data_IF_050897419287
#
_entry.id   IF_050897419287
#
_cell.length_a   1.000
_cell.length_b   1.000
_cell.length_c   1.000
_cell.angle_alpha   90.00
_cell.angle_beta   90.00
_cell.angle_gamma   90.00
#
_symmetry.space_group_name_H-M   'P 1'
#
loop_
_entity.id
_entity.type
_entity.pdbx_description
1 polymer ?
#
# COMPACT_ATOMS: atom_id res chain seq x y z
N UNK A 1 8.63 -8.73 45.75
CA UNK A 1 8.41 -7.37 44.93
C UNK A 1 8.16 -7.26 43.75
N UNK A 2 7.70 -6.59 42.70
CA UNK A 2 7.18 -6.96 41.49
C UNK A 2 8.26 -6.86 40.48
N UNK A 3 8.57 -7.42 39.90
CA UNK A 3 9.42 -7.59 38.42
C UNK A 3 8.95 -7.56 37.07
N UNK A 4 7.99 -6.81 36.18
CA UNK A 4 8.42 -6.17 35.47
C UNK A 4 8.74 -7.21 34.10
N UNK A 5 8.23 -7.14 32.96
CA UNK A 5 9.00 -7.12 31.55
C UNK A 5 8.51 -6.02 31.03
N UNK A 6 9.20 -5.75 30.04
CA UNK A 6 9.11 -4.89 28.95
C UNK A 6 8.94 -5.87 27.39
N UNK A 7 7.76 -5.85 27.18
CA UNK A 7 8.04 -6.58 25.23
C UNK A 7 9.33 -6.43 24.41
N UNK A 8 10.72 -6.37 24.55
CA UNK A 8 12.10 -6.00 23.84
C UNK A 8 13.61 -7.02 24.14
N UNK A 9 13.33 -8.24 23.49
CA UNK A 9 14.11 -9.55 23.59
C UNK A 9 16.16 -9.11 24.35
N UNK A 10 16.25 -9.58 25.78
CA UNK A 10 17.57 -9.83 26.00
C UNK A 10 18.54 -11.28 25.93
N UNK A 11 19.47 -11.37 25.70
CA UNK A 11 20.18 -12.22 26.90
C UNK A 11 21.27 -11.24 27.49
N UNK A 12 21.52 -11.84 28.97
CA UNK A 12 20.87 -12.93 29.81
C UNK A 12 20.47 -12.57 31.35
N UNK A 13 20.84 -13.27 31.88
CA UNK A 13 21.18 -13.59 33.66
C UNK A 13 20.52 -12.55 35.01
N UNK A 14 19.02 -13.17 35.08
CA UNK A 14 18.73 -13.13 36.40
C UNK A 14 17.46 -13.61 36.76
N UNK A 15 17.64 -14.81 37.78
CA UNK A 15 16.29 -15.69 37.90
C UNK A 15 15.51 -15.59 39.09
N UNK A 16 14.02 -15.36 38.54
CA UNK A 16 13.28 -15.47 39.02
C UNK A 16 11.89 -16.04 37.99
N UNK A 17 11.29 -16.89 38.43
CA UNK A 17 10.31 -17.83 37.38
C UNK A 17 9.46 -16.95 36.57
N UNK A 18 9.22 -16.73 35.36
CA UNK A 18 8.66 -16.39 33.96
C UNK A 18 8.84 -17.73 33.48
N UNK A 19 7.08 -18.19 32.98
CA UNK A 19 7.24 -19.68 32.35
C UNK A 19 7.09 -19.06 31.06
N UNK A 20 8.49 -19.78 30.25
CA UNK A 20 8.47 -19.29 28.75
C UNK A 20 7.70 -20.08 28.02
N UNK A 21 6.88 -21.44 28.24
CA UNK A 21 6.11 -21.74 27.66
C UNK A 21 5.19 -20.55 27.38
N UNK A 22 4.45 -19.81 28.05
CA UNK A 22 3.40 -18.65 27.83
C UNK A 22 3.82 -17.99 26.65
N UNK A 23 4.70 -17.76 26.37
CA UNK A 23 5.10 -16.85 25.40
C UNK A 23 5.28 -17.43 24.35
N UNK A 24 4.98 -18.60 24.29
CA UNK A 24 5.82 -20.08 22.84
C UNK A 24 4.65 -19.69 21.78
N UNK A 25 3.69 -19.21 22.36
CA UNK A 25 2.61 -18.87 20.68
C UNK A 25 2.81 -17.49 20.14
N UNK A 26 3.20 -16.71 20.88
CA UNK A 26 3.71 -15.18 19.96
C UNK A 26 4.69 -15.52 19.35
N UNK A 27 5.70 -16.14 19.84
CA UNK A 27 7.37 -16.22 19.13
C UNK A 27 7.09 -16.88 18.04
N UNK A 28 5.69 -17.78 17.78
CA UNK A 28 5.75 -18.06 16.33
C UNK A 28 5.14 -17.22 15.01
N UNK A 29 4.46 -15.72 15.43
CA UNK A 29 3.94 -15.37 14.81
C UNK A 29 4.56 -13.73 14.53
N UNK A 30 5.38 -13.41 15.91
CA UNK A 30 6.31 -12.43 15.76
C UNK A 30 7.50 -12.55 16.64
N UNK A 31 8.47 -11.72 16.22
CA UNK A 31 10.17 -11.60 16.72
C UNK A 31 9.74 -10.92 18.24
N UNK A 32 9.53 -12.10 18.96
CA UNK A 32 9.40 -11.66 20.51
C UNK A 32 10.54 -11.45 21.02
N UNK A 33 10.28 -10.81 22.28
CA UNK A 33 11.07 -9.68 22.73
C UNK A 33 10.66 -9.59 24.12
N UNK A 34 11.59 -9.30 25.17
CA UNK A 34 11.24 -9.68 26.56
C UNK A 34 12.68 -8.85 27.18
N UNK A 35 12.48 -7.67 28.36
CA UNK A 35 13.84 -7.29 28.90
C UNK A 35 13.28 -6.79 29.99
N UNK A 36 14.40 -7.03 30.99
CA UNK A 36 14.18 -6.84 32.44
C UNK A 36 15.46 -5.54 33.21
N UNK A 37 14.57 -5.02 34.10
CA UNK A 37 15.34 -3.92 35.01
C UNK A 37 16.35 -3.11 34.31
N UNK A 38 16.35 -2.72 33.19
CA UNK A 38 17.35 -1.57 32.08
C UNK A 38 16.88 0.25 32.67
N UNK A 39 18.32 0.68 32.68
CA UNK A 39 18.29 2.62 32.57
C UNK A 39 17.16 2.64 31.19
N UNK A 40 16.70 3.41 30.94
CA UNK A 40 16.34 4.65 30.30
C UNK A 40 17.33 5.39 28.41
N UNK A 41 18.20 4.99 29.16
CA UNK A 41 19.75 5.27 28.29
C UNK A 41 19.90 3.85 27.46
N UNK A 42 20.16 2.93 28.27
CA UNK A 42 20.32 1.56 27.67
C UNK A 42 19.55 0.87 26.26
N UNK A 43 18.14 1.99 26.47
CA UNK A 43 17.11 0.98 26.17
C UNK A 43 17.33 1.95 24.23
N UNK A 44 18.06 3.28 24.18
CA UNK A 44 18.27 3.63 23.52
C UNK A 44 19.67 3.07 22.07
N UNK A 45 20.44 2.81 23.33
CA UNK A 45 21.51 1.62 22.58
C UNK A 45 20.90 0.86 22.22
N UNK A 46 20.17 -0.20 22.45
CA UNK A 46 19.68 -1.05 22.50
C UNK A 46 18.55 -0.72 20.91
N UNK A 47 18.23 -0.03 20.93
CA UNK A 47 17.42 0.34 19.26
C UNK A 47 18.07 0.41 18.24
N UNK A 48 19.34 0.67 18.54
CA UNK A 48 20.66 -0.23 17.28
C UNK A 48 20.81 -1.36 16.69
N UNK A 49 20.44 -2.29 17.45
CA UNK A 49 20.80 -3.54 17.96
C UNK A 49 19.58 -3.99 17.87
N UNK A 50 18.63 -3.94 17.79
CA UNK A 50 17.21 -4.73 17.47
C UNK A 50 16.40 -3.77 16.45
N UNK A 51 16.67 -2.90 16.08
CA UNK A 51 15.58 -2.25 14.80
C UNK A 51 14.27 -1.57 15.49
N UNK A 52 13.54 -1.46 14.90
CA UNK A 52 12.25 -0.84 15.15
C UNK A 52 11.16 -1.58 15.72
N UNK A 53 10.52 -0.89 17.00
CA UNK A 53 9.63 -2.28 17.60
C UNK A 53 7.95 -1.38 17.59
N UNK A 54 7.35 -2.03 16.46
CA UNK A 54 5.72 -2.27 16.79
C UNK A 54 4.84 -2.13 17.68
N UNK A 55 5.39 -2.86 18.84
CA UNK A 55 4.65 -3.21 20.10
C UNK A 55 5.81 -3.17 21.18
N UNK A 56 5.08 -2.48 22.10
CA UNK A 56 5.55 -2.88 23.63
C UNK A 56 4.61 -2.84 24.66
N UNK A 57 5.00 -3.85 25.38
CA UNK A 57 4.29 -4.08 26.71
C UNK A 57 5.19 -3.58 27.57
N UNK A 58 4.43 -3.03 29.00
CA UNK A 58 5.00 -2.05 29.60
C UNK A 58 4.19 -2.90 31.53
N UNK A 59 5.02 -3.97 31.97
CA UNK A 59 4.19 -3.92 33.10
C UNK A 59 5.28 -3.60 34.11
N UNK A 60 5.73 -2.28 34.17
CA UNK A 60 6.92 -1.64 35.07
C UNK A 60 7.17 -0.12 35.43
N UNK A 61 6.48 0.81 36.10
CA UNK A 61 5.97 1.93 37.04
C UNK A 61 7.71 2.44 37.17
N UNK A 62 9.03 1.79 37.04
CA UNK A 62 9.94 2.68 37.06
C UNK A 62 10.80 2.91 35.62
N UNK A 63 10.02 2.48 34.51
CA UNK A 63 10.56 2.82 32.93
C UNK A 63 9.22 3.82 32.62
N UNK A 64 9.79 5.15 32.50
CA UNK A 64 9.53 6.20 32.07
C UNK A 64 9.23 6.07 30.87
N UNK A 65 8.10 6.28 29.93
CA UNK A 65 8.04 6.12 28.45
C UNK A 65 8.00 7.97 28.23
N UNK A 66 8.85 8.85 28.64
CA UNK A 66 8.98 10.40 27.60
C UNK A 66 8.52 10.35 26.63
N UNK A 67 8.06 11.52 26.35
CA UNK A 67 7.99 11.47 24.71
C UNK A 67 8.97 11.62 23.88
N UNK A 68 10.61 12.20 24.75
CA UNK A 68 11.78 12.15 23.79
C UNK A 68 12.20 10.39 24.27
N UNK A 69 11.88 9.75 24.98
CA UNK A 69 12.21 8.57 24.66
C UNK A 69 11.92 7.66 23.98
N UNK A 70 10.14 7.84 23.58
CA UNK A 70 9.46 7.14 22.58
C UNK A 70 9.60 7.60 20.93
N UNK A 71 10.04 9.32 21.22
CA UNK A 71 10.95 9.40 19.92
C UNK A 71 12.35 8.51 19.10
N UNK A 72 12.83 8.17 20.37
CA UNK A 72 14.21 7.40 20.27
C UNK A 72 13.97 5.88 20.21
N UNK A 73 12.91 5.15 20.57
CA UNK A 73 12.55 3.56 19.89
C UNK A 73 11.67 3.67 18.46
N UNK A 74 11.38 4.58 18.45
CA UNK A 74 10.96 5.14 16.49
C UNK A 74 9.57 4.92 16.29
N UNK A 75 9.14 4.23 15.69
CA UNK A 75 8.03 3.79 14.64
C UNK A 75 7.47 3.18 15.90
N UNK A 76 6.81 2.95 16.86
CA UNK A 76 5.89 2.19 17.65
C UNK A 76 4.12 2.50 17.11
N UNK A 77 3.69 1.49 17.51
CA UNK A 77 1.99 1.59 17.01
C UNK A 77 1.38 1.32 17.99
N UNK A 78 1.55 0.36 19.14
CA UNK A 78 1.13 0.05 20.38
C UNK A 78 1.53 -0.37 21.28
N UNK A 79 1.31 0.25 22.41
CA UNK A 79 1.79 0.17 24.34
C UNK A 79 0.56 -0.81 24.50
N UNK A 80 0.67 -1.66 25.10
CA UNK A 80 0.46 -2.45 25.98
C UNK A 80 0.47 -2.14 27.38
N UNK A 81 -0.23 -1.69 28.56
CA UNK A 81 0.28 -1.53 29.77
C UNK A 81 -0.91 -1.76 31.40
N UNK A 82 0.16 -2.39 31.68
CA UNK A 82 -0.79 -2.87 33.25
C UNK A 82 -1.22 -1.37 33.24
N UNK A 83 -2.48 -1.24 34.42
CA UNK A 83 -3.17 0.45 34.89
C UNK A 83 -1.85 0.72 35.85
N UNK A 84 -1.30 0.20 36.28
CA UNK A 84 -0.40 1.06 37.60
C UNK A 84 1.14 1.40 37.06
N UNK A 85 0.80 1.42 35.51
CA UNK A 85 2.37 2.00 34.71
C UNK A 85 1.72 2.69 33.42
N UNK A 86 0.28 3.10 33.41
CA UNK A 86 -0.11 4.30 32.84
C UNK A 86 0.30 5.65 33.05
N UNK A 87 0.94 5.97 34.65
CA UNK A 87 1.44 7.44 34.92
C UNK A 87 2.98 7.28 34.38
N UNK A 88 3.25 6.43 34.21
CA UNK A 88 5.08 6.71 33.59
C UNK A 88 5.03 6.49 31.84
N UNK A 89 3.69 6.61 31.24
CA UNK A 89 3.58 6.93 29.74
C UNK A 89 3.42 8.20 29.30
N UNK A 90 4.07 9.00 28.45
CA UNK A 90 3.67 10.22 27.96
C UNK A 90 2.01 10.09 27.30
N UNK A 91 0.87 9.91 27.60
CA UNK A 91 0.06 9.83 26.88
C UNK A 91 -0.19 10.93 25.87
N UNK A 92 -0.07 12.39 26.28
CA UNK A 92 0.27 13.22 25.38
C UNK A 92 1.15 12.81 24.29
N UNK A 93 2.39 12.48 24.27
CA UNK A 93 3.17 12.00 22.77
C UNK A 93 3.05 11.03 22.26
N UNK A 94 1.96 9.83 23.06
CA UNK A 94 1.28 8.66 22.27
C UNK A 94 0.36 9.14 21.34
N UNK A 95 -0.57 9.69 21.98
CA UNK A 95 -1.62 10.62 21.12
C UNK A 95 -1.33 11.10 20.29
N UNK A 96 0.18 12.27 20.04
CA UNK A 96 0.63 12.69 19.04
C UNK A 96 1.03 12.25 17.96
N UNK A 97 1.52 10.90 18.30
CA UNK A 97 2.11 10.26 17.51
C UNK A 97 0.83 9.06 17.01
N UNK A 98 -0.30 9.15 17.27
CA UNK A 98 -1.04 7.75 16.79
C UNK A 98 -0.80 6.84 17.38
N UNK A 99 -0.19 7.14 18.61
CA UNK A 99 0.16 5.35 19.12
C UNK A 99 -0.84 4.66 20.12
N UNK A 100 -0.97 3.81 19.28
CA UNK A 100 -2.56 3.03 21.03
C UNK A 100 -2.24 2.98 22.17
N UNK A 101 -2.78 3.02 23.31
CA UNK A 101 -2.27 3.02 24.35
C UNK A 101 -3.38 2.18 25.07
N UNK A 102 -3.62 0.55 25.14
CA UNK A 102 -3.91 -0.46 25.45
C UNK A 102 -4.30 -0.73 27.15
N UNK A 103 -4.76 -0.53 28.45
CA UNK A 103 -5.05 -0.49 29.31
C UNK A 103 -4.97 -2.25 29.48
N UNK A 104 -4.05 -2.68 30.14
CA UNK A 104 -4.87 -4.03 30.73
C UNK A 104 -4.87 -4.15 32.40
N UNK A 105 -5.89 -4.71 33.01
CA UNK A 105 -6.07 -5.12 34.26
C UNK A 105 -4.88 -5.68 34.80
N UNK A 106 -4.73 -5.07 36.24
CA UNK A 106 -3.28 -5.28 37.25
C UNK A 106 -2.94 -7.12 37.12
N UNK A 107 -4.36 -7.41 37.21
CA UNK A 107 -4.77 -8.87 37.28
C UNK A 107 -4.70 -9.85 36.38
N UNK A 108 -4.96 -9.56 35.08
CA UNK A 108 -4.83 -10.31 34.00
C UNK A 108 -3.41 -11.25 33.80
N UNK A 109 -3.65 -12.51 33.41
CA UNK A 109 -2.77 -13.10 33.47
C UNK A 109 -1.73 -13.07 32.12
N UNK A 110 -0.77 -13.85 32.48
CA UNK A 110 0.61 -13.69 31.49
C UNK A 110 -0.23 -14.08 30.19
N UNK A 111 -0.41 -15.60 29.87
CA UNK A 111 -0.81 -16.02 28.63
C UNK A 111 -1.66 -15.41 28.23
N UNK A 112 -2.93 -14.88 28.56
CA UNK A 112 -3.92 -13.98 28.15
C UNK A 112 -3.38 -12.59 27.51
N UNK A 113 -2.34 -11.91 28.14
CA UNK A 113 -1.39 -11.05 27.57
C UNK A 113 -0.97 -11.47 26.70
N UNK A 114 -0.33 -12.23 26.58
CA UNK A 114 0.78 -13.10 25.30
C UNK A 114 -0.35 -13.21 24.34
N UNK A 115 -1.70 -13.90 24.37
CA UNK A 115 -3.04 -14.37 23.80
C UNK A 115 -3.12 -12.94 23.12
N UNK A 116 -3.55 -12.01 23.75
CA UNK A 116 -3.86 -10.19 23.37
C UNK A 116 -2.89 -9.83 22.51
N UNK A 117 -1.63 -9.74 23.09
CA UNK A 117 -0.56 -9.60 21.85
C UNK A 117 -0.84 -9.95 20.79
N UNK A 118 -0.81 -11.51 21.18
CA UNK A 118 -0.49 -12.24 19.37
C UNK A 118 -1.66 -12.04 18.27
N UNK A 119 -2.93 -12.06 18.88
CA UNK A 119 -3.63 -11.70 18.31
C UNK A 119 -4.10 -10.51 17.33
N UNK A 120 -3.43 -9.04 18.50
CA UNK A 120 -3.04 -7.88 17.87
C UNK A 120 -2.35 -7.95 16.50
N UNK A 121 -1.35 -9.12 16.98
CA UNK A 121 -0.15 -9.32 15.42
C UNK A 121 -0.22 -10.03 14.53
N UNK A 122 -1.75 -10.64 14.47
CA UNK A 122 -2.52 -11.70 14.03
C UNK A 122 -3.28 -10.98 12.65
N UNK A 123 -3.98 -9.49 13.62
CA UNK A 123 -4.82 -8.46 13.42
C UNK A 123 -4.25 -7.10 12.06
N UNK A 124 -2.75 -7.51 12.65
CA UNK A 124 -2.19 -6.80 11.72
C UNK A 124 -1.62 -7.83 10.38
N UNK A 125 -1.44 -8.86 10.42
CA UNK A 125 -1.46 -10.13 9.20
C UNK A 125 -3.01 -9.48 8.17
N UNK A 126 -3.69 -9.96 8.87
CA UNK A 126 -5.71 -9.87 8.29
C UNK A 126 -5.88 -8.84 8.73
N UNK A 127 -6.89 -8.58 7.53
CA UNK A 127 -7.44 -7.49 7.18
C UNK A 127 -8.51 -6.60 8.38
N UNK A 128 -7.80 -6.30 9.30
CA UNK A 128 -8.95 -6.02 10.56
C UNK A 128 -9.32 -4.22 9.94
N UNK A 129 -11.12 -4.65 10.15
CA UNK A 129 -12.05 -3.93 9.41
C UNK A 129 -11.52 -2.17 10.48
N UNK A 130 -11.22 -2.63 11.70
CA UNK A 130 -10.52 -1.33 12.81
C UNK A 130 -9.55 -0.59 12.10
N UNK A 131 -8.69 -1.02 11.60
CA UNK A 131 -7.35 -0.58 10.87
C UNK A 131 -8.31 -0.18 9.80
N UNK A 132 -8.65 -0.61 9.19
CA UNK A 132 -9.36 -0.26 7.91
C UNK A 132 -9.96 1.54 7.84
N UNK A 133 -11.04 0.84 9.26
CA UNK A 133 -11.82 2.25 9.67
C UNK A 133 -10.78 3.53 9.85
N UNK A 134 -9.66 3.14 11.12
CA UNK A 134 -8.68 4.30 11.12
C UNK A 134 -7.99 4.95 10.22
N UNK A 135 -7.64 4.30 9.15
CA UNK A 135 -7.11 5.00 7.92
C UNK A 135 -7.79 4.98 6.78
N UNK A 136 -8.99 4.84 6.79
CA UNK A 136 -9.83 5.64 5.98
C UNK A 136 -10.14 6.74 5.73
N UNK A 137 -10.40 7.37 4.58
CA UNK A 137 -10.23 8.97 4.12
C UNK A 137 -11.29 9.41 3.56
N UNK A 138 -12.32 10.75 3.72
CA UNK A 138 -12.97 10.94 2.61
C UNK A 138 -13.29 10.72 1.76
N UNK A 139 -13.79 10.77 0.76
CA UNK A 139 -13.72 10.50 -0.61
C UNK A 139 -13.97 12.59 -0.83
N UNK A 140 -14.60 13.13 -0.53
CA UNK A 140 -14.83 14.30 -0.77
C UNK A 140 -13.43 15.08 -0.21
N UNK A 141 -12.80 14.94 0.83
CA UNK A 141 -11.87 15.46 1.31
C UNK A 141 -10.64 15.14 0.53
N UNK A 142 -10.11 13.73 0.43
CA UNK A 142 -9.53 13.52 -0.88
C UNK A 142 -9.81 14.55 -2.36
N UNK A 143 -10.56 14.49 -2.66
CA UNK A 143 -10.90 15.00 -4.17
C UNK A 143 -11.02 16.44 -4.25
N UNK A 144 -11.24 17.24 -2.86
CA UNK A 144 -11.17 18.51 -2.41
C UNK A 144 -9.12 18.52 -2.79
N UNK A 145 -8.89 18.27 -1.72
CA UNK A 145 -7.09 18.20 -2.04
C UNK A 145 -6.61 18.49 -3.23
N UNK A 146 -7.17 16.93 -4.22
CA UNK A 146 -6.38 17.12 -5.68
C UNK A 146 -6.82 18.12 -6.74
N UNK A 147 -8.06 18.55 -6.19
CA UNK A 147 -8.00 19.60 -6.74
C UNK A 147 -7.60 20.94 -6.51
N UNK A 148 -7.42 21.30 -5.69
CA UNK A 148 -6.62 22.29 -4.86
C UNK A 148 -5.10 21.77 -5.26
N UNK A 149 -4.54 21.16 -5.36
CA UNK A 149 -3.03 20.29 -5.84
C UNK A 149 -3.15 20.33 -7.23
N UNK A 150 -4.03 20.55 -8.36
CA UNK A 150 -4.08 20.92 -9.96
C UNK A 150 -3.89 19.20 -10.16
N UNK A 151 -4.83 18.43 -9.48
CA UNK A 151 -4.66 16.98 -10.29
C UNK A 151 -5.78 16.65 -10.86
N UNK A 152 -5.68 16.81 -12.39
CA UNK A 152 -6.68 17.00 -13.50
C UNK A 152 -7.37 15.69 -13.69
N UNK A 153 -6.71 14.62 -13.43
CA UNK A 153 -7.09 12.81 -13.83
C UNK A 153 -6.33 12.13 -12.61
N UNK A 154 -7.09 10.98 -12.21
CA UNK A 154 -6.47 9.86 -11.71
C UNK A 154 -6.65 9.13 -13.42
N UNK A 155 -5.24 8.04 -12.38
CA UNK A 155 -4.18 6.80 -13.87
C UNK A 155 -4.47 5.80 -13.24
N UNK A 156 -4.63 4.92 -13.92
CA UNK A 156 -4.18 3.51 -13.81
C UNK A 156 -3.72 2.66 -15.24
N UNK A 157 -2.78 2.13 -15.25
CA UNK A 157 -2.12 1.75 -15.94
C UNK A 157 -2.15 0.18 -16.02
N UNK A 158 -2.20 -0.37 -17.45
CA UNK A 158 -2.58 -1.83 -17.91
C UNK A 158 -1.36 -2.46 -18.46
N UNK A 159 -1.79 -3.85 -18.94
CA UNK A 159 -2.02 -4.59 -20.25
C UNK A 159 -2.69 -4.55 -21.21
N UNK A 160 -2.37 -4.83 -22.59
CA UNK A 160 -3.58 -5.10 -22.96
C UNK A 160 -5.02 -6.08 -22.74
N UNK A 161 -4.43 -7.10 -22.45
CA UNK A 161 -5.22 -8.03 -22.08
C UNK A 161 -6.18 -7.95 -20.94
N UNK A 162 -5.44 -7.19 -19.87
CA UNK A 162 -5.87 -6.47 -18.90
C UNK A 162 -7.39 -5.17 -18.78
N UNK A 163 -6.93 -4.46 -19.99
CA UNK A 163 -7.42 -3.31 -20.29
C UNK A 163 -8.70 -3.96 -21.02
N UNK A 164 -8.53 -4.72 -21.73
CA UNK A 164 -10.06 -5.70 -22.82
C UNK A 164 -10.73 -5.89 -21.46
N UNK A 165 -10.52 -6.99 -20.54
CA UNK A 165 -10.98 -7.18 -19.30
C UNK A 165 -11.82 -6.06 -18.71
N UNK A 166 -11.24 -4.95 -18.54
CA UNK A 166 -12.16 -3.83 -17.39
C UNK A 166 -13.06 -3.44 -18.88
N UNK A 167 -12.70 -3.10 -20.02
CA UNK A 167 -14.08 -2.82 -20.87
C UNK A 167 -15.03 -3.46 -20.99
N UNK A 168 -14.98 -4.58 -20.93
CA UNK A 168 -15.45 -5.72 -21.63
C UNK A 168 -16.69 -6.15 -20.30
N UNK A 169 -15.76 -5.18 -18.96
CA UNK A 169 -16.88 -5.65 -17.37
C UNK A 169 -17.18 -4.14 -16.99
N UNK A 170 -17.26 -3.23 -17.59
CA UNK A 170 -17.63 -1.83 -17.82
C UNK A 170 -16.58 -1.16 -16.82
N UNK A 171 -15.78 -1.43 -16.12
CA UNK A 171 -15.16 -1.27 -14.78
C UNK A 171 -13.91 -1.41 -14.39
N UNK A 172 -12.83 -0.92 -13.66
CA UNK A 172 -12.10 -1.44 -12.56
C UNK A 172 -11.85 -2.13 -11.98
N UNK A 173 -11.41 -3.40 -12.06
CA UNK A 173 -11.83 -4.60 -11.39
C UNK A 173 -10.26 -4.58 -10.29
N UNK A 174 -10.86 -5.25 -9.01
CA UNK A 174 -9.78 -5.57 -8.17
C UNK A 174 -9.50 -7.31 -8.50
N UNK A 175 -7.64 -7.46 -8.43
CA UNK A 175 -7.11 -8.70 -8.93
C UNK A 175 -7.76 -9.87 -8.73
N UNK A 176 -8.35 -9.72 -7.25
CA UNK A 176 -9.13 -10.76 -6.72
C UNK A 176 -10.38 -10.83 -6.93
N UNK A 177 -11.34 -10.19 -7.69
CA UNK A 177 -12.48 -10.13 -8.66
C UNK A 177 -12.21 -10.96 -9.90
N UNK A 178 -10.83 -10.47 -10.39
CA UNK A 178 -10.81 -10.98 -11.57
C UNK A 178 -10.29 -12.73 -11.63
N UNK A 179 -9.62 -12.65 -10.29
CA UNK A 179 -9.30 -14.49 -10.11
C UNK A 179 -10.45 -15.37 -9.58
N UNK A 180 -11.73 -14.99 -8.73
CA UNK A 180 -12.93 -15.38 -8.60
C UNK A 180 -13.82 -15.39 -9.67
N UNK A 181 -13.74 -14.75 -10.51
CA UNK A 181 -14.94 -14.95 -11.28
C UNK A 181 -14.20 -15.29 -12.61
N UNK A 182 -12.73 -16.12 -12.71
CA UNK A 182 -12.35 -16.64 -13.92
C UNK A 182 -12.05 -15.70 -15.66
N UNK A 183 -11.91 -14.64 -14.69
CA UNK A 183 -11.61 -13.41 -15.75
C UNK A 183 -10.19 -13.43 -16.35
N UNK A 184 -9.69 -12.82 -17.31
CA UNK A 184 -8.13 -12.92 -17.69
C UNK A 184 -7.54 -11.46 -17.18
N UNK A 185 -6.83 -11.64 -16.65
CA UNK A 185 -5.83 -10.48 -16.72
C UNK A 185 -3.51 -10.94 -16.55
N UNK A 186 -3.31 -10.24 -16.58
CA UNK A 186 -1.88 -10.49 -16.81
C UNK A 186 -1.12 -10.40 -15.48
N UNK A 187 -0.52 -11.77 -15.17
CA UNK A 187 0.06 -12.00 -14.22
C UNK A 187 1.17 -10.90 -13.67
N UNK A 188 1.31 -10.46 -12.54
CA UNK A 188 2.05 -9.11 -12.38
C UNK A 188 3.08 -9.56 -11.10
N UNK A 189 4.03 -9.21 -11.06
CA UNK A 189 5.72 -9.52 -10.24
C UNK A 189 5.18 -8.80 -8.79
N UNK A 190 4.14 -8.49 -8.32
CA UNK A 190 3.55 -8.08 -7.08
C UNK A 190 2.39 -9.18 -6.68
N UNK A 191 1.85 -9.89 -7.58
CA UNK A 191 0.78 -10.44 -7.29
C UNK A 191 0.60 -11.60 -6.08
N UNK A 192 1.66 -11.99 -5.16
CA UNK A 192 2.60 -12.70 -4.23
C UNK A 192 2.30 -12.11 -3.40
N UNK A 193 2.93 -10.77 -3.51
CA UNK A 193 3.38 -9.99 -2.12
C UNK A 193 1.86 -9.06 -2.22
N UNK A 194 1.22 -9.01 -3.21
CA UNK A 194 -0.28 -8.18 -2.54
C UNK A 194 -1.30 -9.43 -1.67
N UNK A 195 -1.20 -10.40 -2.22
CA UNK A 195 -2.30 -11.27 -1.40
C UNK A 195 -1.28 -11.59 -0.03
N UNK A 196 0.01 -10.93 -0.09
CA UNK A 196 0.50 -11.22 1.50
C UNK A 196 0.12 -10.12 2.40
N UNK A 197 -0.41 -8.67 2.04
CA UNK A 197 -0.26 -8.14 2.21
C UNK A 197 -2.14 -7.54 2.04
N UNK A 198 -2.79 -7.97 2.06
CA UNK A 198 -4.31 -8.09 1.69
C UNK A 198 -4.76 -7.21 1.35
N UNK A 199 -3.49 -6.51 0.33
CA UNK A 199 -4.15 -5.66 -0.68
C UNK A 199 -4.68 -6.53 -1.87
N UNK A 200 -5.12 -7.70 -2.45
CA UNK A 200 -5.32 -8.43 -3.60
C UNK A 200 -6.67 -7.68 -4.29
N UNK A 201 -7.52 -7.83 -2.89
CA UNK A 201 -8.82 -6.63 -3.37
C UNK A 201 -8.95 -5.57 -3.24
N UNK A 202 -8.21 -4.82 -3.19
CA UNK A 202 -7.94 -3.19 -3.71
C UNK A 202 -7.67 -3.23 -4.79
N UNK A 203 -8.60 -1.73 -5.65
CA UNK A 203 -8.21 -1.08 -6.75
C UNK A 203 -7.22 0.31 -6.63
N UNK A 204 -6.49 0.23 -7.29
CA UNK A 204 -5.37 1.09 -6.78
C UNK A 204 -5.39 2.29 -7.88
N UNK A 205 -5.21 3.77 -7.77
CA UNK A 205 -5.07 5.04 -8.64
C UNK A 205 -3.84 5.65 -8.38
N UNK A 206 -3.13 5.79 -9.04
CA UNK A 206 -2.73 6.85 -9.17
C UNK A 206 -2.93 8.47 -9.35
N UNK A 207 -2.70 9.29 -8.38
CA UNK A 207 -2.80 10.69 -8.78
C UNK A 207 -1.64 11.64 -9.90
N UNK A 208 -1.22 10.56 -10.79
CA UNK A 208 0.27 11.11 -11.77
C UNK A 208 0.19 10.46 -12.67
N UNK A 209 0.17 10.57 -13.59
CA UNK A 209 1.15 9.71 -14.78
C UNK A 209 2.42 9.13 -14.98
N UNK A 210 2.65 8.06 -14.42
CA UNK A 210 3.79 7.53 -14.40
C UNK A 210 5.01 7.39 -14.95
N UNK A 211 4.48 7.12 -16.58
CA UNK A 211 5.39 6.96 -17.72
C UNK A 211 5.79 8.96 -17.60
N UNK A 212 5.36 9.49 -17.32
CA UNK A 212 6.07 10.63 -17.44
C UNK A 212 6.89 11.35 -16.54
N UNK A 213 6.03 10.70 -15.13
CA UNK A 213 6.73 11.42 -13.82
C UNK A 213 8.40 10.78 -13.80
N UNK A 214 8.12 9.09 -14.55
CA UNK A 214 9.19 8.49 -14.20
C UNK A 214 10.23 8.58 -15.94
N UNK A 215 10.02 9.27 -16.47
CA UNK A 215 10.16 8.99 -18.23
C UNK A 215 11.14 8.54 -18.55
N UNK A 216 9.94 7.03 -18.83
CA UNK A 216 9.93 6.00 -19.21
C UNK A 216 8.52 5.00 -19.56
N UNK A 217 8.82 4.12 -20.18
CA UNK A 217 7.49 3.04 -20.03
C UNK A 217 7.23 3.16 -18.40
N UNK A 218 5.64 3.28 -18.74
CA UNK A 218 5.14 1.97 -17.13
C UNK A 218 5.40 0.67 -17.57
N UNK A 219 5.65 0.23 -15.82
CA UNK A 219 6.02 -1.05 -15.65
C UNK A 219 4.63 -1.76 -15.45
N UNK A 220 3.80 -1.47 -15.32
CA UNK A 220 2.65 -2.30 -15.05
C UNK A 220 1.73 -2.27 -16.69
N UNK A 221 2.14 -1.74 -17.58
CA UNK A 221 1.71 -1.89 -19.47
C UNK A 221 1.78 -0.51 -19.86
N UNK A 222 1.45 -0.90 -21.19
CA UNK A 222 1.52 0.38 -22.33
C UNK A 222 -0.18 1.05 -22.61
N UNK A 223 -0.82 0.71 -21.80
CA UNK A 223 -2.45 1.17 -21.85
C UNK A 223 -2.48 2.11 -20.44
N UNK A 224 -2.66 3.75 -20.64
CA UNK A 224 -3.05 4.23 -19.69
C UNK A 224 -4.48 4.39 -19.64
N UNK A 225 -5.60 4.62 -18.36
CA UNK A 225 -6.58 5.01 -18.31
C UNK A 225 -6.83 6.57 -17.56
N UNK A 226 -7.68 7.55 -18.17
CA UNK A 226 -7.18 8.98 -17.50
C UNK A 226 -8.92 8.33 -17.06
N UNK A 227 -9.28 8.70 -15.93
CA UNK A 227 -10.34 8.87 -14.76
C UNK A 227 -10.32 10.35 -13.99
N UNK A 228 -11.84 10.26 -13.97
CA UNK A 228 -12.70 11.96 -13.38
C UNK A 228 -11.92 11.53 -11.96
N UNK A 229 -11.24 12.21 -11.54
CA UNK A 229 -11.22 12.68 -9.79
C UNK A 229 -12.43 12.63 -9.12
N UNK A 230 -14.13 12.74 -9.85
CA UNK A 230 -14.96 13.07 -9.48
C UNK A 230 -15.35 11.36 -8.61
N UNK A 231 -14.68 10.15 -9.33
CA UNK A 231 -15.33 8.94 -8.93
C UNK A 231 -14.79 9.02 -7.68
N UNK A 232 -13.85 9.68 -6.86
CA UNK A 232 -14.08 9.54 -5.23
C UNK A 232 -14.83 10.11 -4.69
N UNK A 233 -15.82 10.71 -4.82
CA UNK A 233 -17.47 11.74 -4.23
C UNK A 233 -18.11 9.96 -4.48
N UNK A 234 -18.58 9.08 -4.85
CA UNK A 234 -19.60 8.67 -5.35
C UNK A 234 -18.44 6.51 -4.67
N UNK A 235 -17.67 6.87 -3.80
CA UNK A 235 -17.16 5.29 -3.36
C UNK A 235 -17.17 5.27 -1.65
N UNK A 236 -17.89 6.64 -1.05
CA UNK A 236 -17.72 6.45 -0.04
C UNK A 236 -18.80 5.30 1.07
N UNK A 237 -19.41 3.91 0.35
CA UNK A 237 -19.29 3.04 1.05
C UNK A 237 -18.39 2.07 0.83
N UNK A 238 -17.40 2.21 0.43
CA UNK A 238 -15.38 1.63 0.19
C UNK A 238 -14.36 2.42 1.09
N UNK A 239 -13.89 1.73 1.99
CA UNK A 239 -12.96 2.12 2.58
C UNK A 239 -11.37 2.69 1.22
N UNK A 240 -11.97 3.90 1.25
CA UNK A 240 -10.05 4.96 0.09
C UNK A 240 -9.17 4.99 1.37
N UNK A 241 -8.48 4.39 1.04
CA UNK A 241 -7.22 4.34 1.70
C UNK A 241 -5.66 5.51 0.77
N UNK A 242 -5.30 6.40 1.57
CA UNK A 242 -4.17 6.84 0.96
C UNK A 242 -2.47 5.80 0.98
N UNK A 243 -1.97 5.15 0.08
CA UNK A 243 -0.63 4.69 0.32
C UNK A 243 0.83 5.98 0.38
N UNK A 244 1.99 6.02 1.45
CA UNK A 244 2.82 6.44 1.47
C UNK A 244 3.55 5.88 0.69
N UNK A 245 3.72 4.93 0.17
CA UNK A 245 4.80 3.95 -0.60
C UNK A 245 4.00 3.02 -1.62
N UNK A 246 3.97 3.49 -2.50
CA UNK A 246 4.01 1.85 -3.55
C UNK A 246 3.91 0.72 -3.15
N UNK A 247 3.60 -0.17 -2.71
CA UNK A 247 3.33 -1.28 -2.08
C UNK A 247 4.17 -2.76 -2.55
N UNK A 248 5.20 -2.04 -3.59
CA UNK A 248 6.52 -2.89 -4.29
C UNK A 248 7.29 -2.51 -3.15
N UNK A 249 7.50 -1.11 -2.50
CA UNK A 249 8.55 -0.98 -1.81
C UNK A 249 8.33 -0.61 -0.44
N UNK A 250 7.48 -1.54 -0.08
CA UNK A 250 6.92 -2.14 1.66
C UNK A 250 8.05 -3.43 1.99
N UNK A 251 8.61 -3.25 2.90
CA UNK A 251 9.13 -3.95 3.48
C UNK A 251 8.88 -5.79 4.00
N UNK A 252 8.88 -6.41 4.70
CA UNK A 252 7.96 -7.46 4.62
C UNK A 252 7.54 -7.86 6.11
N UNK A 253 7.46 -6.53 6.70
CA UNK A 253 6.78 -6.27 7.82
C UNK A 253 6.70 -4.68 8.34
N UNK A 254 5.50 -3.77 7.25
CA UNK A 254 5.80 -2.48 7.69
C UNK A 254 4.36 -2.92 7.78
N UNK A 255 3.94 -1.77 9.07
CA UNK A 255 2.78 -1.42 9.59
C UNK A 255 1.73 -0.51 8.81
N UNK A 256 0.18 -0.50 9.54
CA UNK A 256 -0.07 0.58 9.07
C UNK A 256 -0.21 1.84 8.81
N UNK A 257 0.25 2.53 9.76
CA UNK A 257 1.27 3.83 9.84
C UNK A 257 2.07 4.12 8.69
N UNK A 258 3.12 2.78 8.07
CA UNK A 258 3.87 3.23 7.38
C UNK A 258 3.67 2.62 6.02
N UNK A 259 2.82 2.18 5.70
CA UNK A 259 1.77 1.88 4.71
C UNK A 259 1.09 2.97 3.75
N UNK A 260 -0.11 3.60 5.04
CA UNK A 260 -1.04 4.62 4.47
C UNK A 260 -0.77 5.56 5.42
N UNK A 261 -1.11 6.88 4.59
CA UNK A 261 -1.63 8.01 5.35
C UNK A 261 -2.66 8.01 6.49
N UNK A 262 -2.77 8.35 7.89
CA UNK A 262 -3.62 8.45 8.49
C UNK A 262 -4.22 9.94 8.49
N UNK A 263 -3.75 11.11 8.38
CA UNK A 263 -4.31 12.32 8.36
C UNK A 263 -4.39 12.98 7.26
N UNK A 264 -5.04 13.82 6.56
CA UNK A 264 -5.01 14.28 5.24
C UNK A 264 -4.13 15.30 5.03
N UNK A 265 -3.95 16.14 6.46
CA UNK A 265 -3.51 17.13 6.60
C UNK A 265 -1.59 16.57 5.93
N UNK A 266 -0.98 15.11 6.04
CA UNK A 266 -0.24 14.80 5.46
C UNK A 266 -0.03 14.76 3.53
N UNK A 267 -1.21 14.16 3.42
CA UNK A 267 -1.72 14.53 1.65
C UNK A 267 -1.76 15.86 1.03
N UNK A 268 -2.26 16.56 1.81
CA UNK A 268 -2.14 18.17 1.77
C UNK A 268 -0.72 18.95 1.86
N UNK A 269 0.24 18.86 2.83
CA UNK A 269 1.53 18.95 2.74
C UNK A 269 2.36 18.43 1.68
N UNK A 270 1.99 17.24 1.72
CA UNK A 270 3.43 16.89 0.89
C UNK A 270 2.80 16.21 -0.45
N UNK A 271 1.71 16.23 -0.66
CA UNK A 271 1.37 15.89 -2.40
C UNK A 271 1.68 16.82 -3.21
N UNK A 272 2.49 16.41 -4.45
CA UNK A 272 3.01 17.71 -5.58
C UNK A 272 4.08 18.55 -4.95
N UNK A 273 4.31 18.56 -3.92
CA UNK A 273 5.66 18.94 -3.46
C UNK A 273 6.99 18.73 -4.19
N UNK A 274 6.86 17.75 -4.27
CA UNK A 274 8.32 16.57 -5.24
C UNK A 274 7.68 15.70 -5.65
N UNK A 275 8.38 15.87 -7.42
CA UNK A 275 8.26 15.23 -8.31
C UNK A 275 7.78 13.50 -8.05
N UNK A 276 9.06 13.28 -7.30
CA UNK A 276 8.97 11.98 -6.75
C UNK A 276 8.53 11.22 -5.42
N UNK A 277 7.36 12.07 -5.30
CA UNK A 277 6.54 11.70 -3.64
C UNK A 277 4.98 11.44 -4.23
N UNK A 278 4.64 11.81 -5.01
CA UNK A 278 3.65 11.68 -5.87
C UNK A 278 3.54 10.49 -6.46
N UNK A 279 4.68 10.25 -7.29
CA UNK A 279 4.49 9.05 -8.14
C UNK A 279 4.61 7.40 -7.35
N UNK A 280 4.97 7.81 -5.60
CA UNK A 280 4.76 6.83 -4.22
C UNK A 280 3.23 6.97 -3.73
N UNK A 281 2.84 8.09 -3.84
CA UNK A 281 1.56 8.20 -3.52
C UNK A 281 0.21 7.49 -4.31
N UNK A 282 0.01 6.41 -3.97
CA UNK A 282 -1.61 5.51 -4.63
C UNK A 282 -2.47 5.49 -3.55
N UNK A 283 -4.05 6.17 -4.23
CA UNK A 283 -4.90 5.62 -3.97
C UNK A 283 -5.49 4.81 -3.95
N UNK A 284 -6.01 4.09 -2.76
CA UNK A 284 -6.82 2.38 -2.82
C UNK A 284 -8.03 2.43 -2.32
N UNK A 285 -9.03 1.92 -3.19
CA UNK A 285 -10.02 1.62 -3.21
C UNK A 285 -10.43 0.05 -2.78
N UNK A 286 -10.92 0.17 -1.39
CA UNK A 286 -10.73 -1.70 -1.12
C UNK A 286 -11.95 -2.45 -1.18
N UNK A 287 -12.03 -3.37 -2.00
CA UNK A 287 -12.85 -4.54 -1.50
C UNK A 287 -14.11 -3.73 -2.55
N UNK A 288 -13.64 -3.20 -3.62
CA UNK A 288 -14.27 -2.19 -4.43
C UNK A 288 -15.41 -3.26 -5.40
N UNK A 289 -14.73 -4.46 -6.34
CA UNK A 289 -14.98 -5.26 -6.61
C UNK A 289 -14.81 -4.74 -8.26
N UNK A 290 -16.11 -4.41 -8.75
CA UNK A 290 -16.28 -2.97 -10.20
C UNK A 290 -16.91 -2.65 -9.63
N UNK A 291 -16.89 -1.80 -9.09
CA UNK A 291 -18.27 -0.75 -8.51
C UNK A 291 -17.49 0.85 -9.07
N UNK A 292 -15.81 0.66 -9.11
CA UNK A 292 -15.07 1.77 -10.84
C UNK A 292 -15.78 1.75 -12.05
N UNK A 293 -16.39 2.15 -12.50
CA UNK A 293 -17.39 2.34 -13.40
C UNK A 293 -16.76 3.37 -14.97
N UNK A 294 -16.11 2.80 -15.51
CA UNK A 294 -15.56 3.18 -16.92
C UNK A 294 -16.60 3.99 -17.63
N UNK A 295 -17.95 3.95 -17.53
CA UNK A 295 -18.81 4.56 -18.66
C UNK A 295 -18.95 5.94 -17.96
N UNK A 296 -19.52 6.09 -16.83
CA UNK A 296 -19.16 7.14 -16.27
C UNK A 296 -17.99 7.94 -15.89
N UNK A 297 -16.93 7.60 -15.46
CA UNK A 297 -15.50 7.75 -15.35
C UNK A 297 -14.59 7.94 -16.26
N UNK A 298 -14.83 6.94 -17.12
CA UNK A 298 -13.31 7.39 -18.11
C UNK A 298 -13.18 8.19 -18.46
N UNK A 299 -12.42 9.49 -18.64
CA UNK A 299 -12.59 10.30 -19.89
C UNK A 299 -11.75 9.74 -20.92
N UNK A 300 -10.35 9.20 -21.27
CA UNK A 300 -9.44 8.76 -21.78
C UNK A 300 -8.26 7.69 -21.91
N UNK A 301 -8.25 7.17 -22.94
CA UNK A 301 -7.60 5.97 -22.62
C UNK A 301 -5.90 6.83 -23.93
N UNK A 302 -4.82 6.39 -23.32
CA UNK A 302 -3.94 6.68 -23.31
C UNK A 302 -2.86 5.52 -23.83
N UNK A 303 -2.36 5.40 -25.47
CA UNK A 303 -1.04 4.02 -25.29
C UNK A 303 -0.24 4.54 -25.74
N UNK A 304 1.24 3.86 -25.71
CA UNK A 304 2.36 4.04 -25.35
C UNK A 304 2.76 3.97 -27.18
N UNK A 305 3.67 4.78 -27.56
CA UNK A 305 3.95 4.81 -28.86
C UNK A 305 5.50 3.70 -29.31
N UNK A 306 5.56 3.20 -29.60
CA UNK A 306 7.31 2.68 -30.33
C UNK A 306 7.58 2.54 -31.36
N UNK A 307 8.19 2.28 -31.99
CA UNK A 307 9.55 2.38 -33.29
C UNK A 307 8.78 1.37 -34.03
N UNK A 308 8.89 0.01 -32.85
CA UNK A 308 8.41 -1.16 -33.42
C UNK A 308 7.10 -1.79 -34.12
N UNK A 309 7.09 -3.02 -34.95
CA UNK A 309 6.00 -3.09 -35.31
C UNK A 309 5.72 -4.44 -35.01
N UNK A 310 4.03 -4.11 -34.42
CA UNK A 310 3.49 -5.82 -34.11
C UNK A 310 2.85 -6.39 -35.13
N UNK A 311 3.04 -7.38 -35.95
CA UNK A 311 2.59 -8.03 -36.81
C UNK A 311 2.52 -7.13 -38.49
N UNK A 312 3.26 -6.38 -38.48
CA UNK A 312 3.22 -5.34 -39.50
C UNK A 312 2.70 -3.65 -39.06
N UNK A 313 1.85 -3.61 -37.76
CA UNK A 313 1.91 -2.46 -37.51
C UNK A 313 2.15 -1.86 -35.96
N UNK A 314 2.85 -0.20 -36.19
CA UNK A 314 3.37 0.08 -35.31
C UNK A 314 2.53 -0.28 -33.80
N UNK A 315 3.53 -0.27 -32.46
CA UNK A 315 2.89 -0.79 -31.48
C UNK A 315 2.09 0.34 -31.01
N UNK A 316 2.08 1.56 -31.02
CA UNK A 316 1.06 2.30 -30.48
C UNK A 316 -0.49 2.26 -31.38
N UNK A 317 -0.50 2.34 -32.71
CA UNK A 317 -1.62 1.81 -33.55
C UNK A 317 -2.41 0.58 -33.32
N UNK A 318 -1.46 -0.55 -33.14
CA UNK A 318 -2.19 -1.53 -32.64
C UNK A 318 -2.66 -1.66 -31.54
N UNK A 319 -2.03 -1.00 -30.51
CA UNK A 319 -2.90 -1.08 -29.52
C UNK A 319 -4.09 -0.28 -29.08
N UNK A 320 -3.89 0.98 -30.06
CA UNK A 320 -4.72 1.79 -30.25
C UNK A 320 -6.49 1.19 -31.51
N UNK A 321 -5.56 0.27 -32.28
CA UNK A 321 -6.93 0.07 -33.04
C UNK A 321 -7.45 -1.46 -31.79
N UNK A 322 -6.82 -2.19 -31.03
CA UNK A 322 -7.36 -3.25 -30.16
C UNK A 322 -7.90 -2.63 -28.76
N UNK A 323 -7.81 -1.63 -28.90
CA UNK A 323 -8.57 -0.43 -27.32
C UNK A 323 -9.76 -0.09 -27.93
N UNK A 324 -9.50 0.82 -29.28
CA UNK A 324 -11.14 1.42 -29.85
C UNK A 324 -12.08 -0.15 -30.17
N UNK A 325 -11.58 -0.89 -30.91
CA UNK A 325 -12.37 -2.11 -30.80
C UNK A 325 -13.17 -2.55 -29.58
N UNK A 326 -12.31 -2.62 -28.81
CA UNK A 326 -13.23 -3.38 -27.10
C UNK A 326 -13.87 -1.94 -26.63
N UNK A 327 -13.80 -0.72 -27.02
CA UNK A 327 -14.55 -0.03 -26.55
C UNK A 327 -15.51 0.46 -27.03
N UNK A 328 -15.74 -0.24 -28.42
CA UNK A 328 -16.66 0.32 -29.82
C UNK A 328 -17.70 -0.89 -29.42
N UNK A 329 -17.22 -2.47 -29.00
CA UNK A 329 -17.92 -3.60 -28.49
C UNK A 329 -18.40 -3.65 -27.56
N UNK A 330 -18.59 -3.03 -26.91
CA UNK A 330 -18.48 -3.14 -25.20
C UNK A 330 -19.46 -1.84 -24.71
N UNK A 331 -20.06 -0.28 -26.28
CA UNK A 331 -20.90 0.49 -25.91
C UNK A 331 -20.31 1.99 -25.01
N UNK A 332 -18.51 1.72 -25.55
CA UNK A 332 -18.11 3.37 -24.79
C UNK A 332 -17.18 3.40 -25.71
N UNK A 333 -17.56 3.67 -27.05
CA UNK A 333 -17.12 4.48 -28.09
C UNK A 333 -16.79 6.02 -27.84
N UNK A 334 -17.87 6.52 -27.40
CA UNK A 334 -17.48 7.83 -26.78
C UNK A 334 -16.38 8.75 -25.85
N UNK A 335 -15.32 7.40 -25.57
CA UNK A 335 -14.40 7.67 -25.10
C UNK A 335 -13.13 7.61 -25.95
N UNK A 336 -12.53 8.96 -25.97
CA UNK A 336 -11.29 9.22 -26.69
C UNK A 336 -9.75 7.79 -26.50
N UNK A 337 -9.39 7.53 -27.70
CA UNK A 337 -8.27 7.07 -27.40
C UNK A 337 -7.07 7.66 -28.44
N UNK A 338 -5.93 8.09 -27.41
CA UNK A 338 -4.60 8.19 -28.48
C UNK A 338 -3.61 7.90 -28.39
N UNK A 339 -2.78 8.02 -28.93
CA UNK A 339 -1.21 7.82 -28.90
C UNK A 339 -0.35 9.03 -28.57
N UNK A 340 0.47 8.44 -27.07
CA UNK A 340 1.61 9.26 -26.09
C UNK A 340 2.20 10.35 -27.19
N UNK A 341 1.52 11.50 -27.05
CA UNK A 341 2.42 12.41 -27.52
C UNK A 341 3.44 12.84 -26.75
N UNK A 342 4.98 12.53 -27.05
CA UNK A 342 6.26 13.01 -27.16
C UNK A 342 6.43 14.44 -26.71
N UNK A 343 5.61 14.89 -25.89
CA UNK A 343 6.15 16.78 -25.89
C UNK A 343 7.66 17.63 -25.37
N UNK A 344 8.04 15.71 -24.89
CA UNK A 344 9.59 16.94 -24.96
C UNK A 344 10.37 16.26 -26.39
N UNK A 345 11.29 16.29 -26.07
CA UNK A 345 12.23 16.05 -27.53
C UNK A 345 12.56 14.22 -27.23
N UNK A 346 12.79 13.43 -28.05
CA UNK A 346 12.41 12.16 -28.59
C UNK A 346 13.43 11.59 -27.57
N UNK A 347 14.64 12.42 -27.26
CA UNK A 347 15.50 11.88 -26.23
C UNK A 347 15.26 11.99 -24.76
N UNK A 348 14.29 12.42 -24.44
CA UNK A 348 13.86 12.66 -23.13
C UNK A 348 13.14 11.99 -21.64
N UNK A 349 12.09 10.80 -22.65
CA UNK A 349 12.11 9.87 -22.41
C UNK A 349 12.47 8.42 -23.06
N UNK A 350 12.82 7.29 -21.98
CA UNK A 350 13.24 6.35 -22.03
C UNK A 350 12.52 5.00 -22.85
N UNK A 351 11.29 5.12 -23.05
CA UNK A 351 10.31 4.42 -23.43
C UNK A 351 11.03 3.69 -24.43
N UNK A 352 11.03 4.49 -25.48
CA UNK A 352 11.42 3.52 -26.73
C UNK A 352 12.89 2.67 -26.58
N UNK A 353 13.82 2.82 -25.45
CA UNK A 353 14.85 1.74 -25.49
C UNK A 353 14.06 1.29 -24.53
N UNK A 354 13.33 1.11 -23.83
CA UNK A 354 13.05 0.17 -22.26
C UNK A 354 12.22 -0.95 -23.36
N UNK A 355 11.24 -0.40 -24.46
CA UNK A 355 10.31 -1.47 -25.27
C UNK A 355 11.38 -2.09 -26.04
N UNK A 356 12.63 -1.34 -27.19
CA UNK A 356 13.56 -2.46 -27.75
C UNK A 356 14.32 -3.34 -26.74
N UNK A 357 14.40 -2.86 -25.87
CA UNK A 357 15.23 -3.57 -24.73
C UNK A 357 14.08 -5.33 -24.52
N UNK A 358 12.56 -4.71 -24.08
CA UNK A 358 11.93 -5.66 -23.91
C UNK A 358 11.83 -6.49 -25.21
N UNK A 359 11.88 -6.17 -26.05
CA UNK A 359 11.75 -6.88 -27.84
C UNK A 359 12.74 -7.87 -28.24
N UNK A 360 14.17 -7.52 -27.40
CA UNK A 360 15.45 -8.09 -27.96
C UNK A 360 15.88 -9.23 -26.71
N UNK A 361 15.00 -9.11 -25.66
CA UNK A 361 15.06 -10.26 -24.79
C UNK A 361 14.62 -11.70 -25.72
N UNK A 362 15.07 -12.68 -24.79
CA UNK A 362 14.89 -13.84 -25.82
C UNK A 362 14.52 -15.23 -24.93
N UNK A 363 13.16 -15.87 -24.56
CA UNK A 363 12.16 -15.42 -25.27
C UNK A 363 11.82 -13.56 -24.50
N UNK A 364 11.40 -13.05 -25.88
CA UNK A 364 10.85 -11.74 -25.12
C UNK A 364 9.61 -11.77 -24.12
N UNK A 365 9.19 -12.11 -23.35
CA UNK A 365 8.20 -12.66 -22.37
C UNK A 365 7.93 -11.90 -22.04
N UNK A 366 8.10 -10.15 -21.27
CA UNK A 366 7.54 -9.17 -20.76
C UNK A 366 6.89 -7.97 -21.61
N UNK A 367 7.52 -8.34 -22.85
CA UNK A 367 6.81 -7.89 -23.87
C UNK A 367 5.79 -7.87 -24.69
N UNK A 368 5.80 -9.67 -24.40
CA UNK A 368 4.50 -10.44 -24.72
C UNK A 368 3.45 -10.50 -23.89
N UNK A 369 3.80 -10.10 -22.65
CA UNK A 369 2.63 -10.38 -21.25
C UNK A 369 1.85 -8.83 -21.52
N UNK A 370 2.99 -7.70 -21.90
CA UNK A 370 2.17 -6.65 -22.25
C UNK A 370 0.92 -6.19 -23.08
N UNK A 371 1.78 -7.07 -24.48
CA UNK A 371 1.29 -6.70 -25.57
C UNK A 371 -0.10 -7.64 -26.36
N UNK A 372 -0.32 -8.67 -25.33
CA UNK A 372 -1.01 -10.44 -26.06
C UNK A 372 -2.35 -9.41 -25.51
N UNK A 373 -3.48 -9.59 -26.71
CA UNK A 373 -4.67 -9.16 -26.59
C UNK A 373 -5.00 -11.03 -26.38
N UNK A 374 -6.75 -10.10 -25.15
CA UNK A 374 -7.57 -11.31 -24.61
C UNK A 374 -7.22 -12.39 -25.43
N UNK A 375 -8.27 -12.75 -26.14
CA UNK A 375 -8.42 -13.88 -26.72
C UNK A 375 -7.18 -14.67 -27.30
N UNK A 376 -5.59 -14.48 -26.79
CA UNK A 376 -4.59 -15.07 -27.05
C UNK A 376 -3.77 -15.24 -25.83
N UNK A 377 -4.34 -15.03 -25.00
CA UNK A 377 -3.31 -15.22 -23.57
C UNK A 377 -3.44 -16.84 -22.99
#
# INVERSE_FOLDING_TARGET
>A
MSKRAIVNLVDENSLLEYNDQDWSGLKKNARVNIQHDLPGEEVIKMRNKIGTSHCLFLNSSKFMLSGELLKHLGYLDIVFARAQTLEVIDLEYCKSQDIEVVEINENTPENEIAELINNWALAQKDLDPKFTNRYHQSGEEVYKILKEKDVEYLYHANTLSTSQTFIEQGALLSRKYVEDNGLVQTEQDSDAIDKIYGIWDDVFLDGVDNHIAHKRDNIYGPVLFLLKPEILLELDEYPLLVTRFNPQNWNEIPTWKRRYIYNLETLEKDYKTWQNISSRMMFTVRGCDKHIDLQNYLMKVIVDPSEFTVGGTAMGEFLKQHIRKALDENGLDHIEVSIREHSLKQSDCKCFHEYDVLRAENPPTELKKRLTPKGRV
#
